data_IF_338807316029
#
_entry.id   IF_338807316029
#
_cell.length_a   1.000
_cell.length_b   1.000
_cell.length_c   1.000
_cell.angle_alpha   90.00
_cell.angle_beta   90.00
_cell.angle_gamma   90.00
#
_symmetry.space_group_name_H-M   'P 1'
#
loop_
_entity.id
_entity.type
_entity.pdbx_description
1 polymer ?
#
# COMPACT_ATOMS: atom_id res chain seq x y z
N UNK A 1 2.24 13.11 -10.71
CA UNK A 1 1.57 11.68 -10.38
C UNK A 1 0.64 11.33 -9.24
N UNK A 2 -0.71 11.14 -9.13
CA UNK A 2 -1.65 11.26 -8.21
C UNK A 2 -2.09 10.13 -7.62
N UNK A 3 -1.52 9.60 -6.37
CA UNK A 3 -1.97 7.96 -6.09
C UNK A 3 -3.00 7.71 -5.34
N UNK A 4 -3.42 7.23 -5.22
CA UNK A 4 -3.84 6.08 -4.47
C UNK A 4 -3.36 4.85 -3.99
N UNK A 5 -3.54 4.89 -2.57
CA UNK A 5 -2.40 3.36 -2.12
C UNK A 5 -3.43 2.87 -0.95
N UNK A 6 -3.89 1.40 -1.49
CA UNK A 6 -4.43 0.50 -0.77
C UNK A 6 -3.98 -0.79 -0.07
N UNK A 7 -3.72 -0.72 0.98
CA UNK A 7 -3.26 -2.26 2.20
C UNK A 7 -4.44 -2.66 2.24
N UNK A 8 -3.96 -3.92 2.40
CA UNK A 8 -5.38 -4.96 3.01
C UNK A 8 -4.49 -6.20 3.77
N UNK A 9 -5.31 -7.27 4.25
CA UNK A 9 -5.16 -8.34 4.67
C UNK A 9 -5.74 -9.51 3.57
N UNK A 10 -5.73 -10.19 3.11
CA UNK A 10 -6.67 -11.34 2.61
C UNK A 10 -6.12 -13.15 2.60
N UNK A 11 -6.81 -13.82 3.36
CA UNK A 11 -6.30 -15.28 2.93
C UNK A 11 -6.00 -15.81 2.37
N UNK A 12 -5.14 -16.42 1.83
CA UNK A 12 -4.47 -16.87 0.82
C UNK A 12 -5.25 -18.51 0.55
N UNK A 13 -5.60 -19.18 1.12
CA UNK A 13 -6.48 -20.67 1.34
C UNK A 13 -7.50 -20.41 2.61
N UNK A 14 -8.62 -21.69 2.73
CA UNK A 14 -8.98 -21.14 3.70
C UNK A 14 -8.82 -22.15 4.61
N UNK A 15 -7.86 -23.67 4.13
CA UNK A 15 -7.02 -24.31 5.00
C UNK A 15 -6.34 -23.99 5.95
N UNK A 16 -5.41 -22.72 5.48
CA UNK A 16 -4.26 -22.48 6.10
C UNK A 16 -4.17 -21.18 6.15
N UNK A 17 -3.16 -21.10 7.54
CA UNK A 17 -3.00 -19.57 8.30
C UNK A 17 -2.58 -18.57 6.99
N UNK A 18 -1.89 -18.68 6.06
CA UNK A 18 -1.06 -18.21 4.64
C UNK A 18 -1.76 -16.77 4.33
N UNK A 19 -1.45 -15.40 4.43
CA UNK A 19 -2.22 -14.50 4.70
C UNK A 19 -1.31 -13.54 3.48
N UNK A 20 -2.17 -13.10 3.02
CA UNK A 20 -1.34 -12.00 1.71
C UNK A 20 -1.67 -10.80 1.74
N UNK A 21 -0.23 -9.38 2.22
CA UNK A 21 -0.56 -8.02 2.46
C UNK A 21 0.12 -7.49 1.34
N UNK A 22 -0.88 -7.19 0.53
CA UNK A 22 -0.53 -6.45 -0.78
C UNK A 22 -0.46 -4.51 -0.42
N UNK A 23 0.58 -4.53 -1.00
CA UNK A 23 0.35 -2.89 -1.05
C UNK A 23 0.00 -2.55 -2.89
N UNK A 24 -1.13 -1.94 -3.10
CA UNK A 24 -1.97 -1.74 -4.05
C UNK A 24 -1.76 -0.44 -4.33
N UNK A 25 -1.73 0.51 -5.94
CA UNK A 25 -1.60 1.73 -6.24
C UNK A 25 -2.78 1.73 -6.91
N UNK A 26 -3.10 2.50 -7.44
CA UNK A 26 -3.90 3.51 -8.29
C UNK A 26 -3.67 4.92 -9.25
N UNK A 27 -3.20 5.04 -10.12
CA UNK A 27 -3.17 6.37 -10.82
C UNK A 27 -4.69 7.26 -9.93
N UNK A 28 -4.88 8.18 -9.63
CA UNK A 28 -5.77 9.62 -9.63
C UNK A 28 -5.90 10.36 -10.93
N UNK A 29 -6.34 9.63 -11.71
CA UNK A 29 -6.11 10.74 -13.01
C UNK A 29 -7.22 10.15 -14.23
N UNK A 30 -8.01 11.18 -14.08
CA UNK A 30 -9.78 10.78 -15.14
C UNK A 30 -9.22 10.04 -16.11
N UNK A 31 -7.91 10.69 -16.75
CA UNK A 31 -7.93 9.97 -18.24
C UNK A 31 -7.30 8.49 -18.40
N UNK A 32 -6.37 8.13 -17.08
CA UNK A 32 -6.08 7.11 -16.56
C UNK A 32 -6.76 5.84 -16.22
N UNK A 33 -7.71 5.06 -16.93
CA UNK A 33 -8.36 3.97 -16.64
C UNK A 33 -7.56 2.70 -16.18
N UNK A 34 -6.44 3.05 -15.14
CA UNK A 34 -5.36 1.34 -14.83
C UNK A 34 -5.89 1.45 -13.65
N UNK A 35 -6.56 0.25 -13.75
CA UNK A 35 -6.64 -0.83 -13.04
C UNK A 35 -5.59 -0.89 -11.64
N UNK A 36 -6.19 -1.03 -10.35
CA UNK A 36 -5.22 -1.30 -9.19
C UNK A 36 -3.71 -2.40 -9.50
N UNK A 37 -2.99 -1.63 -9.45
CA UNK A 37 -1.58 -2.46 -9.75
C UNK A 37 -0.85 -2.80 -8.71
N UNK A 38 -0.40 -3.98 -8.46
CA UNK A 38 0.55 -4.75 -7.37
C UNK A 38 2.26 -3.47 -7.54
N UNK A 39 2.08 -3.06 -6.03
CA UNK A 39 3.20 -2.36 -6.02
C UNK A 39 4.21 -3.89 -5.27
N UNK A 40 3.96 -3.79 -3.95
CA UNK A 40 4.64 -4.58 -2.76
C UNK A 40 3.93 -5.64 -2.59
N UNK A 41 3.87 -7.10 -1.75
CA UNK A 41 3.70 -8.15 -1.89
C UNK A 41 4.36 -8.66 -0.61
N UNK A 42 3.56 -8.90 0.85
CA UNK A 42 4.24 -10.03 1.88
C UNK A 42 3.08 -11.33 1.78
N UNK A 43 4.00 -12.04 2.18
CA UNK A 43 3.25 -13.33 1.94
C UNK A 43 3.88 -13.97 3.44
N UNK A 44 3.15 -14.61 4.25
CA UNK A 44 3.25 -15.11 5.53
C UNK A 44 2.00 -15.99 6.12
N UNK A 45 2.81 -16.37 7.42
CA UNK A 45 0.94 -17.31 8.41
C UNK A 45 0.34 -16.24 9.33
N UNK A 46 0.83 -14.88 8.98
CA UNK A 46 0.32 -14.02 9.67
C UNK A 46 0.03 -12.45 8.74
N UNK A 47 -0.13 -11.54 9.66
CA UNK A 47 0.50 -10.11 9.03
C UNK A 47 1.34 -10.00 9.37
N UNK A 48 2.31 -9.21 8.10
CA UNK A 48 3.40 -8.59 8.91
C UNK A 48 4.18 -8.16 10.00
N UNK A 49 5.14 -8.86 10.46
CA UNK A 49 5.31 -8.86 12.10
C UNK A 49 5.97 -7.00 12.31
N UNK A 50 6.82 -6.97 11.40
CA UNK A 50 7.16 -5.69 11.59
C UNK A 50 6.50 -4.63 10.37
N UNK A 51 5.42 -3.32 10.64
CA UNK A 51 5.57 -2.52 9.75
C UNK A 51 6.33 -1.46 8.89
N UNK A 52 7.42 -1.16 9.53
CA UNK A 52 8.75 -0.59 8.87
C UNK A 52 9.26 -1.34 8.26
N UNK A 53 9.74 -2.72 8.57
CA UNK A 53 10.01 -3.35 7.25
C UNK A 53 8.66 -3.87 6.19
N UNK A 54 8.14 -4.01 6.61
CA UNK A 54 6.43 -3.87 5.37
C UNK A 54 6.64 -2.66 4.32
N UNK A 55 7.08 -1.38 5.27
CA UNK A 55 6.62 -0.66 4.56
C UNK A 55 8.06 0.45 3.68
N UNK A 56 9.54 -0.43 4.04
CA UNK A 56 10.21 0.37 3.60
C UNK A 56 9.92 0.48 2.32
N UNK A 57 10.49 -0.13 1.59
CA UNK A 57 11.03 -0.36 -0.18
C UNK A 57 9.97 0.69 -0.75
N UNK A 58 8.74 0.67 -0.30
CA UNK A 58 7.40 1.22 -0.99
C UNK A 58 7.53 2.76 -0.69
N UNK A 59 7.88 2.96 0.74
CA UNK A 59 8.26 4.67 1.05
C UNK A 59 9.78 4.89 0.27
N UNK A 60 10.82 4.42 0.15
CA UNK A 60 11.78 4.64 -0.36
C UNK A 60 11.74 5.05 -1.46
N UNK A 61 10.96 3.99 -2.47
CA UNK A 61 10.43 4.01 -3.86
C UNK A 61 9.85 5.52 -4.01
N UNK A 62 9.05 5.67 -2.92
CA UNK A 62 7.81 6.72 -3.18
C UNK A 62 8.17 8.14 -2.70
N UNK A 63 9.86 8.19 -2.21
CA UNK A 63 10.36 9.55 -1.28
C UNK A 63 11.43 9.65 -3.06
N UNK A 64 11.66 8.73 -3.68
CA UNK A 64 12.60 8.94 -4.82
C UNK A 64 11.45 9.52 -5.99
N UNK A 65 10.41 8.85 -5.96
CA UNK A 65 9.30 10.08 -6.84
C UNK A 65 9.08 10.80 -6.59
N UNK A 66 8.75 11.60 -5.42
CA UNK A 66 8.58 12.95 -5.16
C UNK A 66 9.67 14.03 -4.75
N UNK A 67 10.58 13.49 -4.63
CA UNK A 67 12.26 14.00 -4.51
C UNK A 67 12.56 14.38 -6.28
N UNK A 68 12.64 13.06 -7.08
CA UNK A 68 13.56 13.21 -8.46
C UNK A 68 12.06 13.27 -9.37
N UNK A 69 11.18 13.11 -9.51
CA UNK A 69 9.94 12.69 -10.21
C UNK A 69 10.63 11.29 -11.16
N UNK A 70 9.69 11.28 -12.30
CA UNK A 70 9.71 9.89 -13.35
C UNK A 70 9.72 10.77 -14.84
N UNK A 71 10.32 10.91 -15.50
CA UNK A 71 10.71 11.46 -16.91
C UNK A 71 9.87 10.14 -17.68
N UNK A 72 9.02 11.15 -18.26
CA UNK A 72 8.04 10.03 -19.78
C UNK A 72 8.19 11.32 -20.77
N UNK A 73 8.01 10.68 -21.75
CA UNK A 73 8.53 11.65 -23.14
C UNK A 73 8.72 12.88 -22.78
N UNK A 74 10.18 13.49 -22.26
CA UNK A 74 10.89 14.37 -21.75
C UNK A 74 9.80 14.99 -20.79
N UNK A 75 8.86 14.80 -20.62
CA UNK A 75 7.79 15.63 -19.67
C UNK A 75 8.66 14.91 -18.26
N UNK A 76 8.82 16.17 -17.10
CA UNK A 76 8.90 15.44 -15.32
C UNK A 76 7.76 15.19 -14.82
N UNK A 77 7.64 14.41 -14.09
CA UNK A 77 6.01 14.34 -13.45
C UNK A 77 6.72 13.60 -12.08
N UNK A 78 6.34 14.85 -10.64
CA UNK A 78 6.87 14.31 -9.09
C UNK A 78 5.59 13.54 -8.90
N UNK A 79 5.42 12.45 -8.16
CA UNK A 79 4.58 11.94 -7.27
C UNK A 79 3.79 12.56 -5.68
N UNK A 80 2.46 12.22 -6.06
CA UNK A 80 2.32 12.57 -4.60
C UNK A 80 0.98 11.41 -4.06
N UNK A 81 0.36 11.81 -2.93
CA UNK A 81 -0.63 10.45 -2.45
C UNK A 81 -1.96 11.30 -2.53
N UNK A 82 -2.96 10.95 -2.76
CA UNK A 82 -4.17 11.25 -2.93
C UNK A 82 -5.07 10.85 -1.64
N UNK A 83 -4.27 9.56 -1.23
CA UNK A 83 -4.86 8.82 0.26
C UNK A 83 -4.84 7.06 0.31
N UNK A 84 -4.81 7.03 1.44
CA UNK A 84 -4.48 5.53 2.12
C UNK A 84 -6.13 4.93 1.87
N UNK A 85 -6.36 3.83 1.12
CA UNK A 85 -7.69 2.77 1.23
C UNK A 85 -7.81 2.01 2.17
N UNK A 86 -8.18 1.78 3.09
CA UNK A 86 -7.85 0.69 3.87
C UNK A 86 -9.28 0.14 5.17
N UNK A 87 -9.85 -0.54 4.95
CA UNK A 87 -10.84 -1.02 6.05
C UNK A 87 -10.19 -0.54 7.69
N UNK A 88 -10.99 -1.25 8.78
CA UNK A 88 -10.70 -0.67 10.18
C UNK A 88 -9.35 -1.74 10.56
N UNK A 89 -9.50 -2.67 10.11
CA UNK A 89 -8.23 -3.63 10.94
C UNK A 89 -6.53 -3.04 10.44
N UNK A 90 -6.88 -3.05 9.05
CA UNK A 90 -5.64 -2.34 8.26
C UNK A 90 -5.20 -1.06 8.23
N UNK A 91 -6.28 -0.22 8.77
CA UNK A 91 -6.06 1.03 8.88
C UNK A 91 -5.26 0.86 10.54
N UNK A 92 -5.66 0.13 11.29
CA UNK A 92 -5.04 0.42 12.37
C UNK A 92 -3.50 0.00 12.65
N UNK A 93 -3.66 -1.03 11.89
CA UNK A 93 -2.23 -2.04 11.32
C UNK A 93 -1.02 -0.73 10.79
N UNK A 94 -1.51 0.06 9.83
CA UNK A 94 -0.40 1.06 8.95
C UNK A 94 -0.39 2.43 10.35
N UNK A 95 -1.33 2.54 10.79
CA UNK A 95 -1.63 3.59 11.84
C UNK A 95 -0.55 3.26 12.93
N UNK A 96 -0.39 2.21 13.38
CA UNK A 96 0.35 1.49 14.25
C UNK A 96 -0.61 2.01 16.09
N UNK A 97 -1.90 1.65 15.55
CA UNK A 97 -3.25 2.10 16.47
C UNK A 97 -3.73 0.68 16.99
N UNK A 98 -4.29 0.74 18.62
CA UNK A 98 -5.36 -0.81 18.51
C UNK A 98 -6.46 -0.71 18.07
N UNK A 99 -7.38 -1.96 17.37
CA UNK A 99 -8.30 -1.79 16.58
C UNK A 99 -9.66 -1.03 17.50
N UNK A 100 -10.83 -0.88 16.71
CA UNK A 100 -12.20 -0.79 17.34
C UNK A 100 -12.41 -1.53 18.94
N UNK A 101 -11.98 -3.04 18.89
CA UNK A 101 -12.13 -3.76 20.03
C UNK A 101 -11.17 -3.92 20.65
N UNK A 102 -9.77 -3.49 20.79
CA UNK A 102 -8.62 -4.00 21.18
C UNK A 102 -7.91 -4.08 22.90
N UNK A 103 -9.66 -3.21 23.83
CA UNK A 103 -9.37 -3.40 24.83
C UNK A 103 -10.44 -4.44 25.35
N UNK A 104 -11.98 -4.96 25.13
CA UNK A 104 -12.47 -5.81 24.88
C UNK A 104 -12.02 -7.75 25.15
#
# INVERSE_FOLDING_TARGET
INLFVNIDGLPLANSSSIQFWPILCKIDQSLCKLDPFIVAVYCGQSKPPDIYEYLKDFIQEYKNLCNNGLVIDLKLYSGSISGFICDAPARAFVKVIKGHNGFY
#
